data_IF_283045663037
#
_entry.id   IF_283045663037
#
_cell.length_a   1.000
_cell.length_b   1.000
_cell.length_c   1.000
_cell.angle_alpha   90.00
_cell.angle_beta   90.00
_cell.angle_gamma   90.00
#
_symmetry.space_group_name_H-M   'P 1'
#
loop_
_entity.id
_entity.type
_entity.pdbx_description
1 polymer ?
#
# COMPACT_ATOMS: atom_id res chain seq x y z
N UNK A 1 -5.97 -15.47 0.41
CA UNK A 1 -5.60 -14.47 0.16
C UNK A 1 -6.42 -13.76 -1.11
N UNK A 2 -6.61 -12.81 -1.31
CA UNK A 2 -7.45 -11.70 -2.34
C UNK A 2 -6.90 -11.32 -3.11
N UNK A 3 -6.82 -10.64 -4.40
CA UNK A 3 -5.58 -10.18 -5.13
C UNK A 3 -6.35 -8.29 -5.34
N UNK A 4 -5.74 -7.49 -5.47
CA UNK A 4 -5.82 -6.38 -5.55
C UNK A 4 -4.80 -5.82 -7.11
N UNK A 5 -5.77 -5.10 -7.97
CA UNK A 5 -5.04 -4.84 -9.38
C UNK A 5 -5.28 -3.30 -9.42
N UNK A 6 -4.10 -2.46 -9.50
CA UNK A 6 -4.60 -0.84 -9.48
C UNK A 6 -3.78 -0.45 -11.04
N UNK A 7 -4.85 0.66 -11.91
CA UNK A 7 -3.75 1.80 -12.28
C UNK A 7 -3.23 3.07 -12.10
N UNK A 8 -1.89 2.95 -12.15
CA UNK A 8 -1.11 4.19 -11.70
C UNK A 8 -0.65 4.93 -12.72
N UNK A 9 -0.28 6.15 -13.32
CA UNK A 9 0.65 6.64 -14.09
C UNK A 9 2.42 5.79 -12.95
N UNK A 10 2.67 6.47 -14.75
CA UNK A 10 4.15 5.49 -14.81
C UNK A 10 5.06 6.47 -13.83
N UNK A 11 4.95 7.25 -13.73
CA UNK A 11 5.99 8.12 -12.45
C UNK A 11 5.30 7.60 -10.98
N UNK A 12 4.35 7.33 -11.37
CA UNK A 12 3.88 6.84 -9.40
C UNK A 12 4.63 5.47 -9.84
N UNK A 13 4.51 4.67 -10.18
CA UNK A 13 5.20 3.64 -10.58
C UNK A 13 6.56 3.58 -10.20
N UNK A 14 7.09 4.18 -10.96
CA UNK A 14 8.49 4.46 -10.70
C UNK A 14 9.25 4.76 -9.55
N UNK A 15 8.38 5.77 -8.54
CA UNK A 15 8.85 6.31 -7.74
C UNK A 15 8.49 5.30 -6.49
N UNK A 16 7.21 3.97 -6.50
CA UNK A 16 7.07 3.11 -5.68
C UNK A 16 8.39 2.32 -6.10
N UNK A 17 8.47 1.39 -6.97
CA UNK A 17 9.72 0.70 -7.31
C UNK A 17 11.03 1.15 -6.78
N UNK A 18 11.38 2.64 -6.87
CA UNK A 18 12.81 2.78 -6.67
C UNK A 18 12.84 3.09 -4.80
N UNK A 19 11.81 3.07 -4.11
CA UNK A 19 11.55 3.29 -2.88
C UNK A 19 11.70 1.52 -2.64
N UNK A 20 10.77 0.58 -3.20
CA UNK A 20 10.66 -1.03 -2.86
C UNK A 20 12.30 -0.96 -2.84
N UNK A 21 12.96 -0.63 -3.79
CA UNK A 21 14.71 -0.91 -4.08
C UNK A 21 15.64 -0.45 -3.40
N UNK A 22 15.33 0.63 -2.59
CA UNK A 22 16.04 1.48 -1.43
C UNK A 22 16.11 0.79 -0.22
N UNK A 23 14.51 0.39 0.05
CA UNK A 23 14.21 -0.34 1.52
C UNK A 23 14.70 -1.95 1.74
N UNK A 24 14.95 -2.67 0.05
CA UNK A 24 14.65 -3.69 0.22
C UNK A 24 13.37 -4.16 0.53
N UNK A 25 12.42 -3.95 -0.07
CA UNK A 25 10.98 -4.48 0.07
C UNK A 25 10.10 -4.54 -1.25
N UNK A 26 9.10 -5.21 -1.09
CA UNK A 26 8.14 -5.83 -2.37
C UNK A 26 7.04 -4.25 -2.33
N UNK A 27 6.85 -4.36 -3.28
CA UNK A 27 5.42 -3.52 -3.42
C UNK A 27 4.12 -4.00 -2.80
N UNK A 28 4.03 -4.96 -2.35
CA UNK A 28 3.02 -5.47 -1.72
C UNK A 28 3.06 -5.33 0.20
N UNK A 29 4.38 -5.42 0.43
CA UNK A 29 4.54 -5.21 1.71
C UNK A 29 4.29 -3.97 2.15
N UNK A 30 4.79 -2.50 1.23
CA UNK A 30 4.56 -1.63 1.55
C UNK A 30 3.31 -1.06 1.05
N UNK A 31 2.55 -1.43 0.24
CA UNK A 31 0.89 -1.36 0.19
C UNK A 31 0.27 -1.84 1.13
N UNK A 32 0.85 -3.36 2.00
CA UNK A 32 -0.24 -3.67 3.11
C UNK A 32 0.18 -2.78 4.30
N UNK A 33 1.32 -2.70 4.45
CA UNK A 33 1.43 -1.13 5.73
C UNK A 33 0.91 0.07 5.68
N UNK A 34 0.57 0.88 4.43
CA UNK A 34 -0.05 1.33 4.01
C UNK A 34 -1.55 1.51 4.53
N UNK A 35 -1.86 0.33 4.17
CA UNK A 35 -3.31 0.38 4.28
C UNK A 35 -3.75 -0.67 5.90
N UNK A 36 -2.37 -0.89 6.64
CA UNK A 36 -2.74 -1.29 7.72
C UNK A 36 -2.60 0.16 8.97
N UNK A 37 -1.78 0.98 8.33
CA UNK A 37 -1.74 2.24 9.01
C UNK A 37 -3.13 3.41 9.05
N UNK A 38 -3.58 2.84 7.24
CA UNK A 38 -5.04 3.98 7.46
C UNK A 38 -6.04 3.19 8.65
N UNK A 39 -6.15 2.07 8.92
CA UNK A 39 -7.01 1.50 10.18
C UNK A 39 -6.74 2.10 11.45
N UNK A 40 -5.60 2.76 11.53
CA UNK A 40 -5.51 3.77 12.79
C UNK A 40 -6.58 5.04 12.39
N UNK A 41 -6.63 5.44 11.04
CA UNK A 41 -7.03 6.83 10.77
C UNK A 41 -8.73 6.45 10.54
N UNK A 42 -9.32 5.52 10.50
CA UNK A 42 -10.41 4.91 9.96
C UNK A 42 -11.02 4.88 11.65
N UNK A 43 -12.07 6.04 11.82
CA UNK A 43 -12.62 5.59 13.26
C UNK A 43 -13.87 4.62 12.45
N UNK A 44 -13.47 3.02 13.47
CA UNK A 44 -14.67 2.29 13.14
C UNK A 44 -15.76 2.65 13.64
N UNK A 45 -16.80 3.04 12.82
CA UNK A 45 -18.46 2.37 13.40
C UNK A 45 -18.08 1.70 12.54
N UNK A 46 -18.13 0.56 13.17
CA UNK A 46 -18.76 -0.95 12.72
C UNK A 46 -18.63 -1.87 14.25
N UNK A 47 -19.01 -1.92 14.79
CA UNK A 47 -19.43 -2.95 15.89
C UNK A 47 -20.84 -2.77 16.40
N UNK A 48 -21.45 -2.96 15.36
CA UNK A 48 -23.20 -3.06 15.86
C UNK A 48 -23.54 -4.64 14.94
#
# INVERSE_FOLDING_TARGET
MKTFNIRLPESDLETLKAYCEQENRTQTDVIREFIRNLKRKIKHETDS
#
